data_IF_506332719613
#
_entry.id   IF_506332719613
#
_cell.length_a   1.000
_cell.length_b   1.000
_cell.length_c   1.000
_cell.angle_alpha   90.00
_cell.angle_beta   90.00
_cell.angle_gamma   90.00
#
_symmetry.space_group_name_H-M   'P 1'
#
loop_
_entity.id
_entity.type
_entity.pdbx_description
1 polymer ?
#
# COMPACT_ATOMS: atom_id res chain seq x y z
N UNK A 1 -13.19 3.55 -18.83
CA UNK A 1 -14.48 4.73 -18.86
C UNK A 1 -15.49 4.76 -17.51
N UNK A 2 -15.57 5.81 -17.31
CA UNK A 2 -16.02 6.69 -15.88
C UNK A 2 -17.44 5.87 -15.34
N UNK A 3 -17.52 5.56 -14.32
CA UNK A 3 -18.15 6.29 -12.87
C UNK A 3 -19.70 6.33 -13.34
N UNK A 4 -19.79 5.16 -11.83
CA UNK A 4 -21.35 4.97 -11.52
C UNK A 4 -21.22 5.41 -10.33
N UNK A 5 -21.13 7.20 -9.70
CA UNK A 5 -21.29 7.79 -8.54
C UNK A 5 -22.14 9.07 -9.00
N UNK A 6 -23.29 9.08 -9.12
CA UNK A 6 -24.20 9.31 -9.27
C UNK A 6 -25.64 8.83 -9.00
N UNK A 7 -25.98 8.84 -8.15
CA UNK A 7 -27.43 9.60 -7.80
C UNK A 7 -27.57 9.74 -6.07
N UNK A 8 -28.45 10.74 -5.63
CA UNK A 8 -29.02 11.11 -4.79
C UNK A 8 -27.43 11.15 -3.20
N UNK A 9 -27.02 12.46 -3.86
CA UNK A 9 -26.69 13.49 -2.04
C UNK A 9 -26.17 14.82 -2.60
N UNK A 10 -27.44 15.38 -3.44
CA UNK A 10 -27.25 16.72 -4.15
C UNK A 10 -27.62 17.74 -3.14
N UNK A 11 -26.29 18.84 -3.12
CA UNK A 11 -27.21 19.89 -2.59
C UNK A 11 -26.43 20.81 -1.01
N UNK A 12 -25.71 20.15 -0.46
CA UNK A 12 -25.54 20.29 1.07
C UNK A 12 -23.98 20.48 1.26
N UNK A 13 -23.12 20.56 0.27
CA UNK A 13 -21.33 20.03 0.57
C UNK A 13 -21.12 21.02 -0.59
N UNK A 14 -21.30 21.99 -1.36
CA UNK A 14 -20.58 22.72 -2.19
C UNK A 14 -19.97 23.81 -1.96
N UNK A 15 -19.19 24.02 -0.83
CA UNK A 15 -18.79 25.29 -0.22
C UNK A 15 -17.40 25.37 -0.29
N UNK A 16 -16.31 23.95 0.57
CA UNK A 16 -15.12 24.29 0.66
C UNK A 16 -14.45 23.00 1.21
N UNK A 17 -13.63 22.30 0.42
CA UNK A 17 -12.63 22.15 0.42
C UNK A 17 -11.79 21.71 -1.66
N UNK A 18 -11.77 23.28 -1.57
CA UNK A 18 -11.06 23.76 -2.92
C UNK A 18 -9.42 23.15 -2.95
N UNK A 19 -8.90 22.19 -3.83
CA UNK A 19 -7.44 22.54 -3.89
C UNK A 19 -6.36 21.84 -3.12
N UNK A 20 -6.27 20.83 -2.78
CA UNK A 20 -5.08 20.62 -2.71
C UNK A 20 -4.64 18.87 -3.64
N UNK A 21 -3.86 18.97 -4.72
CA UNK A 21 -3.50 17.90 -4.77
C UNK A 21 -3.66 17.60 -6.37
N UNK A 22 -3.68 18.17 -7.59
CA UNK A 22 -3.53 18.00 -9.00
C UNK A 22 -2.17 16.59 -9.11
N UNK A 23 -2.40 15.92 -8.86
CA UNK A 23 -1.57 14.27 -8.86
C UNK A 23 -2.05 14.04 -10.49
N UNK A 24 -1.56 14.20 -11.76
CA UNK A 24 -2.17 13.75 -12.78
C UNK A 24 -2.55 12.23 -12.53
N UNK A 25 -3.65 11.61 -13.15
CA UNK A 25 -4.03 10.29 -12.92
C UNK A 25 -3.38 9.97 -14.65
N UNK A 26 -2.01 9.47 -14.54
CA UNK A 26 -1.41 9.00 -15.43
C UNK A 26 -1.74 7.17 -15.24
N UNK A 27 -2.14 6.62 -16.44
CA UNK A 27 -2.18 5.23 -16.73
C UNK A 27 -1.80 4.53 -15.55
N UNK A 28 -2.34 4.02 -14.85
CA UNK A 28 -2.16 2.58 -14.06
C UNK A 28 -0.32 2.25 -13.38
N UNK A 29 -0.02 3.26 -12.38
CA UNK A 29 0.66 3.74 -11.41
C UNK A 29 0.11 3.66 -10.28
N UNK A 30 0.61 2.37 -9.35
CA UNK A 30 0.38 2.60 -8.04
C UNK A 30 0.44 3.17 -7.11
N UNK A 31 -0.05 4.29 -6.41
CA UNK A 31 0.17 5.30 -5.89
C UNK A 31 0.87 4.69 -3.89
N UNK A 32 1.96 5.58 -3.81
CA UNK A 32 2.70 5.17 -2.57
C UNK A 32 1.59 4.91 -1.56
N UNK A 33 0.40 5.35 -1.62
CA UNK A 33 -0.51 5.40 -0.38
C UNK A 33 -1.44 4.14 -0.45
N UNK A 34 -1.72 3.94 -2.05
CA UNK A 34 -2.45 2.61 -1.86
C UNK A 34 -1.49 1.11 -1.34
N UNK A 35 -0.27 1.56 -1.81
CA UNK A 35 0.71 0.53 -1.40
C UNK A 35 0.80 0.06 0.29
N UNK A 36 0.93 1.44 0.86
CA UNK A 36 1.17 1.30 2.23
C UNK A 36 -0.28 0.86 2.80
N UNK A 37 -1.26 0.76 2.14
CA UNK A 37 -3.12 0.54 2.32
C UNK A 37 -2.88 -1.12 2.31
N UNK A 38 -2.41 -1.81 1.20
CA UNK A 38 -1.93 -3.23 0.53
C UNK A 38 -0.97 -3.32 1.79
N UNK A 39 -0.05 -3.35 2.45
CA UNK A 39 0.91 -3.48 3.42
C UNK A 39 0.35 -3.49 4.73
N UNK A 40 -0.30 -2.88 4.93
CA UNK A 40 -1.33 -2.35 6.58
C UNK A 40 -1.34 -3.56 7.40
N UNK A 41 -1.60 -4.96 6.49
CA UNK A 41 -1.80 -6.17 7.61
C UNK A 41 -0.31 -7.19 7.74
N UNK A 42 0.83 -6.50 7.11
CA UNK A 42 2.31 -6.56 7.91
C UNK A 42 2.81 -5.73 8.68
N UNK A 43 2.20 -4.68 9.44
CA UNK A 43 2.43 -3.85 10.49
C UNK A 43 3.16 -4.61 11.22
N UNK A 44 2.26 -5.61 12.06
CA UNK A 44 2.94 -6.32 13.56
C UNK A 44 3.86 -7.04 12.62
N UNK A 45 4.06 -7.69 11.63
CA UNK A 45 5.38 -8.50 11.77
C UNK A 45 6.15 -7.76 11.38
N UNK A 46 6.35 -6.17 10.74
CA UNK A 46 7.76 -5.44 9.95
C UNK A 46 7.88 -4.38 11.26
N UNK A 47 7.22 -4.24 12.53
CA UNK A 47 7.73 -4.38 13.49
C UNK A 47 8.04 -4.82 14.83
N UNK A 48 8.30 -6.14 14.03
CA UNK A 48 8.65 -7.10 15.03
C UNK A 48 7.54 -7.65 16.23
N UNK A 49 6.65 -7.22 16.28
CA UNK A 49 5.25 -7.31 17.35
C UNK A 49 4.57 -8.91 17.16
N UNK A 50 4.63 -9.03 15.86
CA UNK A 50 4.35 -10.85 15.35
C UNK A 50 6.32 -11.91 14.84
N UNK A 51 6.03 -12.58 15.22
CA UNK A 51 7.55 -13.82 14.52
C UNK A 51 6.57 -14.63 13.04
N UNK A 52 5.07 -14.40 13.18
CA UNK A 52 4.57 -14.65 11.25
C UNK A 52 4.09 -13.41 10.76
N UNK A 53 3.95 -14.06 9.49
CA UNK A 53 2.81 -12.73 8.59
C UNK A 53 1.68 -13.50 8.44
N UNK A 54 0.51 -12.94 8.32
CA UNK A 54 -0.99 -13.00 8.14
C UNK A 54 -1.14 -13.53 7.01
N UNK A 55 -1.74 -14.05 6.19
CA UNK A 55 -2.51 -14.54 4.67
C UNK A 55 -2.47 -13.10 3.92
N UNK A 56 -3.28 -12.28 4.74
CA UNK A 56 -3.70 -11.01 3.91
C UNK A 56 -2.16 -9.81 3.53
N UNK A 57 -1.40 -10.43 4.77
CA UNK A 57 0.13 -9.54 4.07
C UNK A 57 0.69 -9.78 3.24
N UNK A 58 0.60 -11.64 3.26
CA UNK A 58 1.03 -12.36 1.77
C UNK A 58 0.89 -12.00 0.88
N UNK A 59 -0.83 -12.25 1.06
CA UNK A 59 -1.62 -11.53 -0.40
C UNK A 59 -1.06 -10.49 -0.74
N UNK A 60 -1.57 -9.27 -0.21
CA UNK A 60 -1.24 -8.00 -0.11
C UNK A 60 0.13 -7.39 -1.32
N UNK A 61 1.29 -8.04 0.11
CA UNK A 61 2.64 -7.91 -0.85
C UNK A 61 2.84 -9.09 -2.31
N UNK A 62 1.95 -10.03 -2.51
CA UNK A 62 2.39 -10.67 -3.98
C UNK A 62 1.51 -9.94 -4.89
N UNK A 63 0.57 -9.43 -4.70
CA UNK A 63 -0.16 -8.06 -5.66
C UNK A 63 0.51 -7.00 -6.14
N UNK A 64 0.71 -6.40 -4.77
CA UNK A 64 1.79 -5.40 -4.99
C UNK A 64 2.97 -5.36 -6.16
N UNK A 65 3.51 -6.63 -5.65
CA UNK A 65 5.04 -7.32 -6.68
C UNK A 65 3.96 -7.20 -8.22
N UNK A 66 3.05 -7.91 -8.39
CA UNK A 66 2.48 -7.95 -9.48
C UNK A 66 2.14 -6.67 -10.38
N UNK A 67 1.54 -6.01 -9.60
CA UNK A 67 1.25 -4.36 -9.96
C UNK A 67 2.46 -3.39 -9.95
N UNK A 68 3.49 -3.75 -9.49
CA UNK A 68 4.99 -2.73 -9.89
C UNK A 68 5.19 -3.93 -10.63
N UNK A 69 5.06 -3.96 -12.00
CA UNK A 69 5.70 -4.53 -12.95
C UNK A 69 6.88 -3.78 -13.90
N UNK A 70 6.73 -2.60 -13.54
CA UNK A 70 7.51 -1.72 -14.09
C UNK A 70 8.61 -1.05 -13.00
N UNK A 71 10.27 -1.07 -13.87
CA UNK A 71 11.10 -0.75 -13.41
C UNK A 71 11.07 0.37 -12.09
N UNK A 72 10.40 1.88 -12.84
CA UNK A 72 9.88 3.05 -12.05
C UNK A 72 8.89 3.46 -11.08
N UNK A 73 7.64 2.17 -10.94
CA UNK A 73 6.95 2.01 -10.17
C UNK A 73 7.82 1.65 -8.77
N UNK A 74 8.34 0.13 -8.98
CA UNK A 74 9.32 -0.25 -8.15
C UNK A 74 10.07 1.11 -7.83
N UNK A 75 10.92 1.30 -8.40
CA UNK A 75 11.54 2.59 -7.57
C UNK A 75 10.95 3.96 -6.74
N UNK A 76 9.76 3.92 -7.31
CA UNK A 76 8.92 5.08 -6.82
C UNK A 76 8.17 4.18 -5.20
N UNK A 77 7.58 2.78 -5.24
CA UNK A 77 7.49 2.24 -4.46
C UNK A 77 8.59 2.52 -3.38
N UNK A 78 9.79 1.95 -3.76
CA UNK A 78 11.01 1.79 -2.96
C UNK A 78 11.37 2.89 -2.02
N UNK A 79 11.41 4.22 -2.73
CA UNK A 79 11.24 5.47 -1.91
C UNK A 79 10.24 5.74 -1.25
N UNK A 80 8.92 5.63 -1.57
CA UNK A 80 7.88 5.87 -0.54
C UNK A 80 8.09 4.73 0.66
N UNK A 81 8.20 3.36 0.34
CA UNK A 81 8.56 2.49 1.74
C UNK A 81 9.70 2.84 2.44
N UNK A 82 10.63 3.45 2.10
CA UNK A 82 11.83 3.81 2.58
C UNK A 82 11.00 4.96 3.66
N UNK A 83 10.90 6.05 3.01
CA UNK A 83 10.25 7.27 4.04
C UNK A 83 8.96 6.58 5.08
N UNK A 84 8.34 6.21 4.64
CA UNK A 84 7.45 5.61 5.75
C UNK A 84 7.88 4.52 6.96
N UNK A 85 8.64 3.53 6.39
CA UNK A 85 9.02 2.59 7.11
C UNK A 85 9.90 3.74 8.77
N UNK A 86 10.73 4.48 8.24
CA UNK A 86 11.74 5.44 8.68
C UNK A 86 10.43 5.81 9.77
N UNK A 87 9.67 6.61 9.11
CA UNK A 87 7.95 7.15 9.96
C UNK A 87 7.76 6.47 11.06
N UNK A 88 7.32 5.54 10.69
CA UNK A 88 6.77 4.14 11.33
C UNK A 88 7.42 3.19 12.61
N UNK A 89 8.66 3.13 12.40
CA UNK A 89 9.65 2.27 13.31
C UNK A 89 9.76 1.51 12.43
N UNK A 90 9.51 1.07 11.75
CA UNK A 90 9.93 -0.60 10.73
C UNK A 90 11.23 -0.85 11.05
N UNK A 91 11.14 -2.41 11.46
CA UNK A 91 12.75 -2.95 11.49
C UNK A 91 12.91 -3.30 10.13
N UNK A 92 13.82 -3.02 9.49
CA UNK A 92 14.37 -3.62 8.29
C UNK A 92 15.11 -5.04 7.97
N UNK A 93 15.23 -5.48 9.28
CA UNK A 93 15.63 -6.73 9.23
C UNK A 93 14.44 -7.82 9.07
N UNK A 94 13.01 -7.71 9.61
CA UNK A 94 12.14 -8.06 8.89
C UNK A 94 11.32 -7.68 7.92
N UNK A 95 11.75 -6.62 7.10
CA UNK A 95 11.53 -6.23 6.10
C UNK A 95 11.67 -7.55 4.73
N UNK A 96 12.93 -7.62 5.40
CA UNK A 96 14.00 -8.44 4.55
C UNK A 96 13.34 -9.88 4.31
N UNK A 97 12.69 -10.38 5.72
CA UNK A 97 12.39 -11.79 5.98
C UNK A 97 10.82 -11.88 5.15
N UNK A 98 10.03 -10.92 5.22
CA UNK A 98 8.83 -11.03 4.21
C UNK A 98 9.04 -11.93 3.70
N UNK A 99 8.47 -12.91 3.73
CA UNK A 99 8.11 -14.02 2.18
C UNK A 99 7.07 -13.47 0.91
N UNK A 100 7.95 -13.09 0.10
CA UNK A 100 7.24 -12.72 -0.90
C UNK A 100 7.34 -13.94 -2.26
N UNK A 101 7.48 -14.95 -1.53
CA UNK A 101 7.11 -16.35 -2.28
C UNK A 101 6.57 -17.05 -1.22
N UNK A 102 5.17 -16.88 -1.10
CA UNK A 102 4.63 -18.41 -0.32
C UNK A 102 4.38 -19.10 1.04
N UNK A 103 5.62 -19.00 1.80
CA UNK A 103 5.91 -19.16 2.64
C UNK A 103 5.65 -19.02 4.05
N UNK A 104 4.01 -18.90 3.74
CA UNK A 104 3.63 -18.50 5.24
C UNK A 104 3.61 -19.27 6.22
N UNK A 105 4.38 -18.96 7.24
CA UNK A 105 4.08 -19.31 8.46
C UNK A 105 3.25 -19.46 9.24
N UNK A 106 2.13 -20.33 8.95
CA UNK A 106 0.92 -20.16 9.67
C UNK A 106 0.90 -19.83 11.41
N UNK A 107 0.22 -19.39 11.77
CA UNK A 107 0.04 -18.49 13.14
C UNK A 107 -1.47 -19.75 13.59
N UNK A 108 -1.12 -20.69 14.02
CA UNK A 108 -1.78 -21.33 14.55
C UNK A 108 -2.44 -20.54 15.85
#
# INVERSE_FOLDING_TARGET
MAMKVIRFYPIWFLGIVVMLGTGARNASAISCLEAIIELMPCQDYLLGSSSGVTVLCCEGAQELNQIASYSSERRNLCECFKTTAAAMGVNADWAKLLPIQGQIQEIE
#
